data_IF_918093305465
#
_entry.id   IF_918093305465
#
_cell.length_a   1.000
_cell.length_b   1.000
_cell.length_c   1.000
_cell.angle_alpha   90.00
_cell.angle_beta   90.00
_cell.angle_gamma   90.00
#
_symmetry.space_group_name_H-M   'P 1'
#
loop_
_entity.id
_entity.type
_entity.pdbx_description
1 polymer ?
#
# COMPACT_ATOMS: atom_id res chain seq x y z
N UNK A 1 15.10 -12.16 17.06
CA UNK A 1 15.72 -11.49 17.42
C UNK A 1 15.40 -9.49 17.09
N UNK A 2 15.28 -9.02 18.38
CA UNK A 2 15.04 -6.94 18.31
C UNK A 2 16.27 -6.43 17.84
N UNK A 3 16.67 -5.88 16.53
CA UNK A 3 18.07 -5.51 16.74
C UNK A 3 17.28 -3.69 17.14
N UNK A 4 18.78 -3.06 17.14
CA UNK A 4 18.64 -1.63 17.38
C UNK A 4 20.15 -0.87 16.77
N UNK A 5 20.32 -1.32 15.40
CA UNK A 5 21.40 -1.28 15.10
C UNK A 5 20.27 -0.57 13.51
N UNK A 6 21.54 0.70 12.92
CA UNK A 6 20.60 0.33 11.67
C UNK A 6 20.65 -0.47 10.96
N UNK A 7 19.38 -1.10 10.23
CA UNK A 7 19.59 -1.79 8.32
C UNK A 7 20.65 -1.74 7.68
N UNK A 8 21.16 -0.44 7.85
CA UNK A 8 22.19 -0.38 6.94
C UNK A 8 23.55 -0.72 7.75
N UNK A 9 23.86 -0.24 8.66
CA UNK A 9 25.48 -0.74 9.85
C UNK A 9 24.86 -2.15 9.48
N UNK A 10 24.06 -3.22 9.22
CA UNK A 10 24.18 -4.30 9.36
C UNK A 10 24.48 -4.53 7.76
N UNK A 11 24.44 -3.84 6.75
CA UNK A 11 24.05 -4.59 4.88
C UNK A 11 23.25 -4.67 4.51
N UNK A 12 21.59 -4.55 5.14
CA UNK A 12 20.02 -4.74 5.11
C UNK A 12 20.23 -3.38 4.39
N UNK A 13 19.17 -3.83 3.05
CA UNK A 13 18.52 -2.62 1.96
C UNK A 13 17.32 -2.96 1.76
N UNK A 14 16.02 -2.00 1.60
CA UNK A 14 14.78 -2.17 1.22
C UNK A 14 14.96 -3.08 -0.41
N UNK A 15 14.29 -4.07 -0.55
CA UNK A 15 13.89 -4.17 -2.17
C UNK A 15 13.26 -3.71 -2.85
N UNK A 16 13.00 -3.70 -4.30
CA UNK A 16 12.02 -2.82 -5.09
C UNK A 16 10.98 -4.04 -5.03
N UNK A 17 9.77 -3.42 -5.08
CA UNK A 17 8.11 -4.14 -5.08
C UNK A 17 8.24 -5.30 -6.18
N UNK A 18 8.69 -4.62 -7.21
CA UNK A 18 9.20 -5.41 -8.83
C UNK A 18 10.38 -6.52 -8.54
N UNK A 19 10.83 -6.74 -7.92
CA UNK A 19 11.55 -8.22 -7.05
C UNK A 19 10.90 -9.34 -6.80
N UNK A 20 11.39 -10.30 -6.93
CA UNK A 20 10.69 -11.33 -6.56
C UNK A 20 10.56 -11.56 -4.95
N UNK A 21 9.07 -11.93 -4.81
CA UNK A 21 8.29 -12.08 -3.40
C UNK A 21 8.84 -13.47 -2.77
N UNK A 22 9.15 -13.87 -1.41
CA UNK A 22 8.71 -14.97 -1.05
C UNK A 22 7.39 -15.04 -0.43
N UNK A 23 6.47 -13.91 -0.04
CA UNK A 23 5.25 -13.88 0.33
C UNK A 23 4.66 -12.62 -0.14
N UNK A 24 3.68 -12.60 -0.04
CA UNK A 24 2.94 -11.18 0.69
C UNK A 24 2.20 -11.79 1.94
N UNK A 25 1.80 -10.00 2.52
CA UNK A 25 0.69 -9.65 3.65
C UNK A 25 -0.59 -9.20 3.30
N UNK A 26 -1.54 -9.77 3.78
CA UNK A 26 -3.01 -8.89 3.52
C UNK A 26 -3.77 -9.32 5.06
N UNK A 27 -4.61 -8.15 5.19
CA UNK A 27 -5.38 -8.48 6.80
C UNK A 27 -7.14 -8.08 5.68
N UNK A 28 -7.99 -9.85 6.77
CA UNK A 28 -9.19 -9.94 6.22
C UNK A 28 -10.15 -8.51 6.55
N UNK A 29 -10.45 -7.89 5.68
CA UNK A 29 -11.18 -6.82 6.28
C UNK A 29 -12.66 -6.55 7.15
N UNK A 30 -12.38 -6.04 7.90
CA UNK A 30 -13.63 -6.38 8.96
C UNK A 30 -14.36 -5.05 9.71
N UNK A 31 -13.02 -3.80 9.95
CA UNK A 31 -14.01 -2.54 10.46
C UNK A 31 -15.18 -2.08 10.12
N UNK A 32 -15.80 -1.57 10.54
CA UNK A 32 -17.57 -1.05 9.87
C UNK A 32 -17.63 0.19 9.65
N UNK A 33 -16.45 0.61 10.37
CA UNK A 33 -16.07 2.31 9.77
C UNK A 33 -15.31 2.72 8.28
N UNK A 34 -14.63 1.61 7.96
CA UNK A 34 -14.25 1.35 6.80
C UNK A 34 -15.16 0.16 5.57
N UNK A 35 -15.57 -0.63 5.87
CA UNK A 35 -16.33 -1.69 5.19
C UNK A 35 -17.61 -1.66 5.59
N UNK A 36 -18.75 -1.04 4.70
CA UNK A 36 -20.05 -1.49 5.03
C UNK A 36 -20.49 -2.70 4.73
N UNK A 37 -21.99 -3.03 5.51
CA UNK A 37 -22.28 -4.46 5.61
C UNK A 37 -21.67 -5.08 5.91
N UNK A 38 -20.67 -5.55 7.10
CA UNK A 38 -19.94 -6.45 7.39
C UNK A 38 -18.80 -7.01 6.22
N UNK A 39 -18.67 -5.71 5.70
CA UNK A 39 -17.39 -5.68 4.62
C UNK A 39 -17.64 -6.85 3.48
N UNK A 40 -18.71 -7.28 3.33
CA UNK A 40 -19.08 -8.51 2.29
C UNK A 40 -19.00 -7.57 0.91
N UNK A 41 -18.73 -6.73 0.58
CA UNK A 41 -18.43 -6.02 -0.93
C UNK A 41 -16.77 -6.17 -0.84
N UNK A 42 -15.91 -5.55 -0.08
CA UNK A 42 -14.67 -5.64 0.20
C UNK A 42 -14.21 -7.14 0.61
N UNK A 43 -14.72 -8.19 1.16
CA UNK A 43 -14.22 -9.24 1.31
C UNK A 43 -14.29 -10.05 0.03
N UNK A 44 -15.32 -9.84 -1.22
CA UNK A 44 -15.09 -10.65 -2.43
C UNK A 44 -13.77 -9.75 -3.26
N UNK A 45 -13.68 -8.69 -3.32
CA UNK A 45 -12.67 -7.94 -3.46
C UNK A 45 -11.34 -8.51 -3.44
N UNK A 46 -11.02 -8.42 -1.58
CA UNK A 46 -9.81 -9.00 -1.32
C UNK A 46 -9.95 -10.35 -2.13
N UNK A 47 -10.38 -11.38 -1.82
CA UNK A 47 -10.30 -12.86 -2.15
C UNK A 47 -10.16 -13.11 -3.51
N UNK A 48 -10.71 -12.43 -5.08
CA UNK A 48 -9.72 -12.03 -5.89
C UNK A 48 -8.19 -11.84 -5.77
N UNK A 49 -8.04 -10.59 -4.91
CA UNK A 49 -6.78 -10.31 -4.66
C UNK A 49 -5.66 -11.57 -4.75
N UNK A 50 -6.28 -12.08 -3.25
CA UNK A 50 -5.43 -13.37 -2.91
C UNK A 50 -5.42 -14.53 -3.53
N UNK A 51 -6.50 -14.64 -4.31
CA UNK A 51 -6.52 -15.61 -5.74
C UNK A 51 -5.59 -15.73 -6.53
N UNK A 52 -5.20 -14.30 -6.81
CA UNK A 52 -4.18 -13.97 -7.72
C UNK A 52 -3.09 -13.85 -7.44
N UNK A 53 -2.42 -13.22 -6.00
CA UNK A 53 -1.55 -13.66 -5.37
C UNK A 53 -0.64 -15.26 -5.22
N UNK A 54 -1.90 -15.86 -4.03
CA UNK A 54 -1.55 -17.48 -3.97
C UNK A 54 -1.31 -18.19 -5.18
N UNK A 55 -1.46 -17.70 -6.51
CA UNK A 55 -1.16 -18.30 -7.49
C UNK A 55 0.11 -17.93 -7.90
N UNK A 56 0.82 -16.98 -7.72
CA UNK A 56 2.39 -17.08 -7.70
C UNK A 56 3.69 -16.72 -6.73
N UNK A 57 2.66 -16.61 -5.38
CA UNK A 57 3.29 -16.68 -4.33
C UNK A 57 3.06 -16.84 -2.98
N UNK A 58 3.34 -17.39 -1.89
CA UNK A 58 2.84 -17.33 -0.48
C UNK A 58 1.78 -16.13 -0.17
N UNK A 59 0.75 -16.29 0.90
CA UNK A 59 0.29 -15.51 0.85
C UNK A 59 -0.38 -15.28 2.78
N UNK A 60 0.27 -14.74 3.36
CA UNK A 60 -0.68 -14.42 4.78
C UNK A 60 -1.21 -13.66 4.69
N UNK A 61 -2.88 -14.42 5.49
CA UNK A 61 -3.85 -13.57 5.49
C UNK A 61 -4.29 -13.16 6.91
N UNK A 62 -4.29 -11.91 7.84
CA UNK A 62 -3.98 -12.03 9.11
C UNK A 62 -6.04 -12.07 9.41
N UNK A 63 -6.09 -12.15 10.10
CA UNK A 63 -7.71 -12.47 10.57
C UNK A 63 -7.50 -12.41 12.42
N UNK A 64 -8.73 -11.87 12.62
CA UNK A 64 -9.19 -11.42 14.05
C UNK A 64 -9.83 -13.39 14.23
N UNK A 65 -9.45 -13.39 16.05
CA UNK A 65 -10.88 -14.63 16.23
C UNK A 65 -12.44 -14.29 15.78
N UNK A 66 -12.98 -13.17 15.60
CA UNK A 66 -14.41 -12.60 14.97
C UNK A 66 -14.17 -13.23 13.39
N UNK A 67 -13.18 -12.96 12.86
CA UNK A 67 -13.29 -12.86 11.39
C UNK A 67 -12.55 -13.94 11.05
N UNK A 68 -11.88 -15.10 11.62
CA UNK A 68 -10.83 -16.60 10.62
C UNK A 68 -11.85 -17.08 10.39
N UNK A 69 -13.50 -17.87 10.74
CA UNK A 69 -14.24 -18.60 10.37
C UNK A 69 -14.80 -18.26 9.03
N UNK A 70 -14.84 -16.72 8.55
CA UNK A 70 -15.24 -16.76 7.84
C UNK A 70 -14.68 -16.31 6.32
N UNK A 71 -13.00 -15.78 7.12
CA UNK A 71 -12.01 -15.93 6.40
C UNK A 71 -11.92 -17.55 5.96
N UNK A 72 -11.47 -18.38 6.52
CA UNK A 72 -11.57 -19.89 6.04
C UNK A 72 -12.54 -20.21 5.29
N UNK A 73 -13.76 -20.20 5.71
CA UNK A 73 -14.78 -20.48 5.03
C UNK A 73 -14.89 -20.19 3.19
N UNK A 74 -14.52 -18.69 3.29
CA UNK A 74 -14.74 -17.82 2.14
C UNK A 74 -13.01 -18.28 1.03
N UNK A 75 -11.89 -18.39 1.94
CA UNK A 75 -10.72 -18.99 0.65
C UNK A 75 -10.50 -20.13 1.16
N UNK A 76 -10.68 -20.75 1.61
CA UNK A 76 -10.38 -22.48 1.93
C UNK A 76 -11.41 -23.41 1.26
N UNK A 77 -12.50 -23.12 1.83
CA UNK A 77 -13.50 -24.57 2.24
C UNK A 77 -14.56 -24.18 0.96
N UNK A 78 -15.10 -22.87 1.00
CA UNK A 78 -16.42 -22.54 -0.48
C UNK A 78 -16.18 -21.11 -0.82
N UNK A 79 -14.70 -21.26 -1.36
CA UNK A 79 -14.72 -20.33 -2.31
C UNK A 79 -16.06 -19.92 -3.14
N UNK A 80 -16.20 -18.46 -3.45
CA UNK A 80 -17.24 -17.89 -3.94
C UNK A 80 -17.30 -18.32 -5.81
N UNK A 81 -17.88 -18.65 -6.51
CA UNK A 81 -17.96 -18.90 -7.77
C UNK A 81 -17.13 -18.33 -9.00
N UNK A 82 -16.81 -16.82 -8.31
CA UNK A 82 -16.34 -15.41 -9.27
C UNK A 82 -14.74 -15.71 -8.91
N UNK A 83 -14.41 -16.80 -7.84
CA UNK A 83 -13.03 -17.15 -7.59
C UNK A 83 -11.99 -18.48 -7.05
N UNK A 84 -13.69 -19.22 -8.21
CA UNK A 84 -13.54 -20.29 -7.82
C UNK A 84 -12.23 -21.41 -8.79
N UNK A 85 -11.28 -20.40 -8.85
CA UNK A 85 -10.16 -20.62 -9.21
C UNK A 85 -8.67 -20.50 -8.60
N UNK A 86 -9.15 -20.81 -6.90
CA UNK A 86 -8.03 -20.42 -5.94
C UNK A 86 -7.70 -21.83 -5.85
N UNK A 87 -6.67 -21.98 -7.19
CA UNK A 87 -5.58 -23.58 -7.58
C UNK A 87 -4.90 -23.49 -6.61
N UNK A 88 -4.40 -22.59 -5.55
CA UNK A 88 -3.42 -23.22 -4.86
C UNK A 88 -3.60 -22.30 -3.59
N UNK A 89 -4.58 -23.00 -2.50
CA UNK A 89 -5.25 -23.15 -1.49
C UNK A 89 -3.71 -23.13 -0.13
N UNK A 90 -2.68 -24.43 -0.69
CA UNK A 90 -1.91 -24.86 0.16
C UNK A 90 -0.80 -23.21 0.23
N UNK A 91 -0.82 -22.20 -0.52
CA UNK A 91 0.10 -20.85 -0.53
C UNK A 91 -0.84 -19.40 0.36
N UNK A 92 -2.01 -20.07 0.79
CA UNK A 92 -2.87 -19.30 1.88
C UNK A 92 -2.87 -19.78 2.95
N UNK A 93 -2.84 -19.31 4.09
CA UNK A 93 -1.73 -19.18 5.80
C UNK A 93 -2.20 -18.26 6.45
N UNK A 94 -3.56 -18.43 6.81
CA UNK A 94 -4.39 -17.49 8.21
C UNK A 94 -3.42 -17.67 8.93
N UNK A 95 -3.47 -16.09 9.85
CA UNK A 95 -2.75 -16.13 10.92
C UNK A 95 -2.92 -14.93 11.93
N UNK A 96 -3.82 -15.70 12.86
CA UNK A 96 -4.55 -14.96 14.09
C UNK A 96 -4.00 -14.05 14.79
N UNK A 97 -4.13 -12.49 14.20
CA UNK A 97 -3.61 -11.19 14.92
C UNK A 97 -4.74 -9.78 14.92
N UNK A 98 -4.96 -9.86 15.79
CA UNK A 98 -5.92 -8.94 16.09
C UNK A 98 -5.71 -7.35 15.25
N UNK A 99 -5.59 -7.24 14.23
CA UNK A 99 -6.06 -5.45 14.01
C UNK A 99 -7.18 -4.16 14.10
N UNK A 100 -6.73 -3.48 13.68
CA UNK A 100 -8.04 -2.42 13.98
C UNK A 100 -8.94 -2.36 12.55
N UNK A 101 -7.73 -2.57 11.22
CA UNK A 101 -8.15 -2.38 10.40
C UNK A 101 -7.30 -3.19 8.97
N UNK A 102 -7.42 -2.58 7.83
CA UNK A 102 -7.29 -3.86 6.62
C UNK A 102 -5.97 -3.30 5.90
N UNK A 103 -5.16 -2.21 6.60
CA UNK A 103 -4.42 -1.64 5.73
C UNK A 103 -2.65 -2.10 5.81
N UNK A 104 -2.76 -3.38 5.02
CA UNK A 104 -1.44 -3.93 5.63
C UNK A 104 0.02 -3.16 4.94
N UNK A 105 -0.02 -2.66 4.31
CA UNK A 105 1.14 -1.73 3.36
C UNK A 105 1.47 -0.94 4.53
N UNK A 106 1.01 -0.31 5.73
CA UNK A 106 1.07 1.12 6.29
C UNK A 106 1.08 0.16 8.15
N UNK A 107 0.70 -0.96 7.85
CA UNK A 107 0.46 -1.49 9.59
C UNK A 107 1.62 -2.95 9.60
N UNK A 108 1.52 -3.52 8.82
CA UNK A 108 2.62 -4.58 8.38
C UNK A 108 3.94 -4.27 8.70
N UNK A 109 4.88 -4.94 9.15
CA UNK A 109 6.61 -4.58 8.96
C UNK A 109 6.99 -4.02 7.47
N UNK A 110 7.74 -3.28 7.16
CA UNK A 110 8.77 -3.18 6.15
C UNK A 110 9.93 -4.20 6.10
N UNK A 111 10.05 -4.58 5.02
CA UNK A 111 10.83 -5.68 4.63
C UNK A 111 12.60 -5.51 4.24
N UNK A 112 13.75 -5.27 5.10
CA UNK A 112 14.62 -5.44 4.39
C UNK A 112 15.63 -6.59 4.48
N UNK A 113 16.67 -6.70 3.03
CA UNK A 113 17.27 -8.20 3.11
C UNK A 113 18.90 -7.60 2.67
N UNK A 114 19.70 -8.39 2.93
CA UNK A 114 21.22 -8.44 3.10
C UNK A 114 21.81 -9.30 1.81
N UNK A 115 22.77 -8.87 1.06
CA UNK A 115 23.56 -9.93 0.49
C UNK A 115 22.99 -11.12 0.19
N UNK A 116 22.93 -11.39 1.48
CA UNK A 116 23.26 -13.12 1.83
C UNK A 116 21.50 -13.96 1.24
N UNK A 117 20.82 -12.62 1.77
CA UNK A 117 19.37 -13.20 1.23
C UNK A 117 18.73 -13.02 2.60
N UNK A 118 19.23 -13.14 3.70
CA UNK A 118 18.61 -13.06 5.45
C UNK A 118 17.83 -11.60 4.95
N UNK A 119 15.80 -12.15 5.43
CA UNK A 119 15.21 -10.96 5.65
C UNK A 119 15.27 -10.11 7.02
N UNK A 120 14.99 -9.47 7.25
CA UNK A 120 14.24 -8.66 8.63
C UNK A 120 13.34 -7.49 8.23
N UNK A 121 12.29 -7.64 9.22
CA UNK A 121 11.41 -6.62 9.64
C UNK A 121 11.98 -5.27 9.73
N UNK A 122 11.58 -4.36 9.82
CA UNK A 122 11.34 -2.90 10.67
C UNK A 122 9.72 -2.66 10.72
N UNK A 123 9.84 -2.72 12.33
CA UNK A 123 8.56 -1.93 12.97
C UNK A 123 8.91 -0.13 12.95
N UNK A 124 8.08 -0.03 12.51
CA UNK A 124 7.71 1.53 12.87
C UNK A 124 6.65 2.20 13.67
N UNK A 125 6.61 3.30 14.22
CA UNK A 125 5.02 3.54 14.63
C UNK A 125 4.39 3.82 14.11
N UNK A 126 3.21 3.41 13.98
CA UNK A 126 1.59 3.30 13.69
C UNK A 126 0.87 4.48 13.77
N UNK A 127 0.71 5.78 13.86
CA UNK A 127 -1.00 6.29 13.92
C UNK A 127 -1.76 6.56 13.24
N UNK A 128 -2.57 5.85 12.91
CA UNK A 128 -3.57 5.91 12.09
C UNK A 128 -3.36 7.44 11.15
N UNK A 129 -2.43 7.62 10.51
CA UNK A 129 -2.04 8.98 9.54
C UNK A 129 -2.17 10.32 10.14
N UNK A 130 -1.73 10.23 11.26
CA UNK A 130 -1.78 11.60 11.69
C UNK A 130 -2.24 11.84 13.43
N UNK A 131 -2.03 10.73 13.78
CA UNK A 131 -2.28 10.95 15.74
C UNK A 131 -3.36 11.91 16.11
N UNK A 132 -3.55 12.57 17.21
CA UNK A 132 -3.90 13.47 18.11
C UNK A 132 -4.16 15.03 17.12
N UNK A 133 -3.35 15.05 16.08
CA UNK A 133 -3.21 16.17 14.76
C UNK A 133 -4.26 15.95 14.09
N UNK A 134 -4.55 14.61 13.21
CA UNK A 134 -5.00 14.74 11.85
C UNK A 134 -5.52 13.74 11.49
N UNK A 135 -5.29 12.41 12.47
CA UNK A 135 -5.74 10.78 12.46
C UNK A 135 -6.91 10.47 11.96
N UNK A 136 -6.85 9.34 11.31
CA UNK A 136 -8.36 8.97 10.90
C UNK A 136 -8.91 8.52 12.20
N UNK A 137 -8.98 7.60 12.99
CA UNK A 137 -8.91 6.78 13.68
C UNK A 137 -9.20 7.22 15.49
N UNK A 138 -10.09 6.77 16.30
CA UNK A 138 -10.30 7.21 17.45
C UNK A 138 -8.60 6.10 18.57
N UNK A 139 -8.78 4.82 17.56
CA UNK A 139 -7.71 3.90 18.48
C UNK A 139 -7.11 3.20 17.19
N UNK A 140 -5.72 2.65 17.42
CA UNK A 140 -5.10 2.29 16.25
C UNK A 140 -3.77 1.31 17.30
N UNK A 141 -3.46 1.09 18.29
CA UNK A 141 -3.20 -0.08 19.13
C UNK A 141 -2.83 -1.30 18.67
N UNK A 142 -3.60 -2.07 17.99
CA UNK A 142 -3.48 -3.23 17.52
C UNK A 142 -2.74 -3.09 15.97
N UNK A 143 -3.34 -1.91 15.15
CA UNK A 143 -2.73 -2.35 14.30
C UNK A 143 -1.02 -1.46 14.39
N UNK A 144 -0.53 -0.73 15.62
CA UNK A 144 0.54 -0.30 15.89
C UNK A 144 1.61 -1.40 16.23
N UNK A 145 1.14 -2.52 17.40
CA UNK A 145 1.51 -3.71 17.59
C UNK A 145 1.56 -4.85 16.44
N UNK A 146 0.84 -4.19 15.18
CA UNK A 146 1.00 -6.05 14.20
C UNK A 146 2.28 -6.38 13.86
N UNK A 147 3.32 -5.09 12.92
CA UNK A 147 4.30 -5.34 13.29
C UNK A 147 5.22 -6.21 13.88
N UNK A 148 5.53 -6.08 15.25
CA UNK A 148 6.09 -6.92 15.99
C UNK A 148 5.44 -8.19 16.04
N UNK A 149 3.91 -8.14 16.25
CA UNK A 149 3.50 -9.86 16.34
C UNK A 149 3.75 -11.05 15.25
N UNK A 150 3.50 -9.84 14.58
CA UNK A 150 3.78 -10.94 12.86
C UNK A 150 5.05 -11.55 12.89
N UNK A 151 6.01 -10.83 13.34
CA UNK A 151 7.49 -10.72 13.25
C UNK A 151 7.82 -12.09 14.50
N UNK A 152 7.16 -11.76 15.11
CA UNK A 152 7.38 -12.89 16.43
C UNK A 152 6.59 -14.43 16.39
N UNK A 153 5.28 -13.96 15.38
CA UNK A 153 4.87 -15.28 15.21
C UNK A 153 5.23 -16.32 13.77
N UNK A 154 5.45 -15.01 12.87
CA UNK A 154 6.16 -15.96 11.59
C UNK A 154 8.07 -16.30 11.59
N UNK A 155 8.38 -15.78 13.26
CA UNK A 155 10.04 -15.85 13.50
C UNK A 155 11.13 -15.09 12.61
N UNK A 156 10.41 -13.93 11.66
CA UNK A 156 11.43 -12.79 11.47
C UNK A 156 12.03 -12.11 12.92
N UNK A 157 13.39 -11.90 12.84
CA UNK A 157 13.97 -10.90 13.36
C UNK A 157 13.43 -9.77 12.64
N UNK A 158 13.81 -8.56 13.58
CA UNK A 158 13.78 -7.29 13.29
C UNK A 158 14.05 -5.78 14.06
N UNK A 159 14.52 -4.69 13.47
CA UNK A 159 14.69 -4.08 13.97
C UNK A 159 13.20 -2.98 14.44
N UNK A 160 13.72 -2.25 15.30
CA UNK A 160 12.90 -1.63 16.43
C UNK A 160 12.74 -0.31 16.21
N UNK A 161 12.10 0.28 14.94
CA UNK A 161 12.45 1.89 14.84
C UNK A 161 11.36 2.60 15.47
N UNK A 162 10.49 2.27 16.35
CA UNK A 162 8.95 2.62 16.89
C UNK A 162 9.37 3.81 17.36
N UNK A 163 10.61 4.60 17.49
CA UNK A 163 10.60 6.19 17.93
C UNK A 163 10.57 6.80 16.67
N UNK A 164 9.92 6.57 15.59
CA UNK A 164 10.05 7.47 13.95
C UNK A 164 8.50 6.70 13.35
N UNK A 165 7.82 7.58 13.26
CA UNK A 165 6.06 7.52 12.77
C UNK A 165 6.45 7.31 10.99
N UNK A 166 5.96 6.32 10.68
CA UNK A 166 6.25 6.08 8.78
C UNK A 166 5.35 4.63 8.91
N UNK A 167 4.65 5.15 7.50
CA UNK A 167 3.64 4.27 6.79
C UNK A 167 4.37 3.75 5.48
N UNK A 168 4.42 2.40 5.61
CA UNK A 168 5.16 1.74 4.04
C UNK A 168 3.85 2.62 3.02
N UNK A 169 3.29 3.14 2.67
CA UNK A 169 2.54 3.32 1.94
C UNK A 169 3.12 4.60 1.19
N UNK A 170 3.98 5.38 2.64
CA UNK A 170 4.44 6.36 2.19
C UNK A 170 5.92 7.02 1.50
N UNK A 171 6.76 5.66 1.24
CA UNK A 171 8.10 5.08 0.69
C UNK A 171 7.94 4.39 -0.54
N UNK A 172 8.46 4.66 -1.35
CA UNK A 172 8.68 3.40 -2.61
C UNK A 172 10.01 3.71 -2.55
N UNK A 173 10.84 2.45 -3.57
CA UNK A 173 12.10 2.22 -3.26
C UNK A 173 12.41 1.54 -5.16
N UNK A 174 13.37 1.49 -5.53
CA UNK A 174 13.94 1.07 -7.08
C UNK A 174 14.88 -0.20 -6.38
N UNK A 175 14.94 -0.48 -4.83
CA UNK A 175 15.84 -1.71 -5.02
C UNK A 175 17.35 -1.29 -5.05
N UNK A 176 17.38 -0.33 -5.57
CA UNK A 176 18.91 0.10 -6.00
C UNK A 176 19.79 1.41 -5.44
N UNK A 177 18.66 1.42 -4.31
CA UNK A 177 20.20 3.09 -3.47
C UNK A 177 18.68 4.25 -3.66
N UNK A 178 17.64 4.18 -4.30
CA UNK A 178 16.45 5.35 -4.46
C UNK A 178 15.69 5.14 -3.67
N UNK A 179 15.12 6.07 -2.88
CA UNK A 179 13.49 6.38 -1.98
C UNK A 179 12.99 7.46 -2.40
N UNK A 180 12.00 7.14 -3.11
CA UNK A 180 10.57 8.18 -3.37
C UNK A 180 9.86 8.36 -1.85
N UNK A 181 9.37 9.35 -1.70
CA UNK A 181 8.73 10.47 -0.42
C UNK A 181 8.19 11.55 -1.26
N UNK A 182 6.99 12.00 -0.44
CA UNK A 182 6.02 12.86 -0.51
C UNK A 182 6.79 14.00 0.70
N UNK A 183 6.47 15.75 0.65
CA UNK A 183 6.69 16.37 1.70
C UNK A 183 5.61 17.01 2.06
N UNK A 184 4.40 16.23 1.44
CA UNK A 184 2.92 16.81 1.98
C UNK A 184 3.02 15.53 3.26
N UNK A 185 2.99 14.06 2.83
CA UNK A 185 3.15 13.42 3.93
C UNK A 185 4.28 13.50 4.84
N UNK A 186 5.69 13.27 4.92
CA UNK A 186 6.94 13.04 5.70
C UNK A 186 6.90 14.28 6.06
N UNK A 187 6.87 15.52 6.08
CA UNK A 187 6.73 17.07 6.88
C UNK A 187 5.32 17.49 7.52
N UNK A 188 4.37 16.58 7.35
CA UNK A 188 2.76 17.08 8.36
C UNK A 188 3.28 16.68 9.54
N UNK A 189 2.76 17.58 10.31
CA UNK A 189 2.39 17.94 11.78
C UNK A 189 2.01 16.48 12.33
N UNK A 190 1.38 15.98 11.80
CA UNK A 190 0.89 14.07 12.15
C UNK A 190 1.96 13.20 12.14
N UNK A 191 3.30 13.57 11.60
CA UNK A 191 4.06 12.50 11.83
C UNK A 191 5.28 12.83 12.87
N UNK A 192 6.62 13.33 12.39
CA UNK A 192 7.62 13.81 12.87
C UNK A 192 7.66 15.38 12.81
N UNK A 193 7.07 15.81 13.81
CA UNK A 193 7.57 17.48 13.72
C UNK A 193 8.73 17.96 13.99
N UNK A 194 8.96 17.17 14.92
CA UNK A 194 10.15 17.52 16.26
C UNK A 194 11.54 16.92 15.15
N UNK A 195 11.20 16.78 13.85
CA UNK A 195 12.32 16.35 13.04
C UNK A 195 12.80 17.40 12.15
N UNK A 196 13.97 17.31 11.84
CA UNK A 196 14.14 18.26 9.96
C UNK A 196 14.14 17.32 8.87
N UNK A 197 13.57 18.41 8.09
CA UNK A 197 13.69 17.32 6.79
C UNK A 197 14.80 16.86 6.22
N UNK A 198 16.04 16.76 6.86
CA UNK A 198 17.73 16.14 6.94
C UNK A 198 17.46 15.48 7.58
N UNK A 199 17.10 15.34 9.26
CA UNK A 199 16.78 14.25 9.95
C UNK A 199 16.32 13.08 9.77
N UNK A 200 15.10 13.82 8.99
CA UNK A 200 14.10 12.32 8.32
C UNK A 200 14.20 11.93 7.23
N UNK A 201 15.57 12.32 6.30
CA UNK A 201 16.07 11.68 5.15
C UNK A 201 17.39 10.77 5.85
N UNK A 202 18.64 11.02 6.88
CA UNK A 202 18.98 10.45 7.33
C UNK A 202 18.71 9.08 7.66
N UNK A 203 17.48 9.36 8.32
CA UNK A 203 16.43 8.34 9.19
C UNK A 203 16.00 7.28 8.22
N UNK A 204 15.41 7.34 6.89
CA UNK A 204 15.09 6.43 6.06
C UNK A 204 16.64 6.18 5.32
N UNK A 205 17.35 7.05 5.47
CA UNK A 205 18.68 6.35 4.67
C UNK A 205 19.73 5.20 5.13
N UNK A 206 19.29 5.47 6.43
CA UNK A 206 20.25 4.80 7.61
C UNK A 206 18.40 3.57 7.65
N UNK A 207 17.87 3.33 7.89
CA UNK A 207 17.16 2.31 8.33
C UNK A 207 16.28 1.21 6.39
N UNK A 208 16.56 2.03 5.72
CA UNK A 208 16.28 1.74 4.28
C UNK A 208 17.61 0.84 3.37
N UNK A 209 18.52 1.70 3.78
CA UNK A 209 19.87 1.21 3.27
C UNK A 209 20.14 2.02 2.02
N UNK A 210 19.45 3.03 1.63
CA UNK A 210 19.20 3.89 0.52
C UNK A 210 20.41 4.56 0.53
N UNK A 211 20.76 5.19 -0.49
CA UNK A 211 21.69 6.46 -1.26
C UNK A 211 21.08 7.96 -1.21
N UNK A 212 19.88 8.31 -1.00
CA UNK A 212 19.23 9.48 -1.50
C UNK A 212 17.65 8.91 -1.64
N UNK A 213 17.31 10.12 -1.04
CA UNK A 213 15.92 10.20 -0.99
C UNK A 213 15.12 11.03 -1.76
N UNK A 214 14.20 11.11 -2.81
CA UNK A 214 14.06 12.31 -3.47
C UNK A 214 12.50 12.65 -3.04
N UNK A 215 12.10 14.22 -2.83
CA UNK A 215 10.79 14.25 -2.21
C UNK A 215 10.42 14.80 -3.59
N UNK A 216 9.05 14.18 -3.31
CA UNK A 216 7.86 14.87 -4.46
C UNK A 216 7.37 15.58 -3.65
N UNK A 217 6.67 16.97 -4.08
CA UNK A 217 6.18 18.08 -3.26
C UNK A 217 4.50 17.72 -3.34
N UNK A 218 4.27 16.82 -4.00
CA UNK A 218 2.88 16.63 -3.74
C UNK A 218 2.19 14.88 -4.20
N UNK A 219 1.50 14.44 -3.57
CA UNK A 219 0.85 13.19 -4.09
C UNK A 219 -0.87 13.24 -4.84
N UNK A 220 -1.75 12.53 -4.80
CA UNK A 220 -2.91 12.58 -4.88
C UNK A 220 -3.55 13.46 -4.63
N UNK A 221 -4.18 14.23 -5.65
CA UNK A 221 -5.59 15.09 -4.67
C UNK A 221 -6.38 14.71 -3.46
N UNK A 222 -6.62 15.03 -2.67
CA UNK A 222 -7.60 14.37 -1.50
C UNK A 222 -7.34 13.37 -0.70
N UNK A 223 -6.22 13.11 -0.71
CA UNK A 223 -5.58 11.77 -0.13
C UNK A 223 -5.49 12.06 1.12
N UNK A 224 -5.96 11.12 1.86
CA UNK A 224 -6.60 11.18 3.14
C UNK A 224 -5.51 10.91 4.58
N UNK A 225 -3.93 10.13 3.88
CA UNK A 225 -2.82 9.98 3.99
C UNK A 225 -1.86 10.66 4.57
N UNK A 226 -2.29 12.43 4.55
CA UNK A 226 -1.31 13.04 3.65
C UNK A 226 -0.35 13.07 2.20
N UNK A 227 -1.50 12.40 1.59
CA UNK A 227 -0.34 12.43 0.21
C UNK A 227 0.78 11.22 -0.40
N UNK A 228 0.17 10.09 0.46
CA UNK A 228 1.32 9.12 0.10
C UNK A 228 1.96 8.59 -1.32
N UNK A 229 3.10 8.64 -1.28
CA UNK A 229 3.65 8.15 -2.66
C UNK A 229 3.21 6.90 -3.15
N UNK A 230 2.88 5.88 -3.03
CA UNK A 230 2.17 5.01 -3.74
C UNK A 230 1.09 5.58 -4.35
N UNK A 231 0.61 6.16 -4.03
CA UNK A 231 -0.58 6.65 -4.76
C UNK A 231 -0.63 7.83 -5.80
N UNK A 232 0.41 8.73 -5.59
CA UNK A 232 1.15 9.12 -6.75
C UNK A 232 1.98 8.44 -7.83
N UNK A 233 2.95 7.98 -7.44
CA UNK A 233 4.56 7.67 -8.11
C UNK A 233 4.85 6.29 -7.58
N UNK A 234 5.43 5.46 -8.40
CA UNK A 234 5.55 3.66 -8.09
C UNK A 234 6.97 3.37 -8.98
N UNK A 235 7.74 2.95 -8.61
CA UNK A 235 9.06 2.33 -9.89
C UNK A 235 8.67 1.08 -10.18
N UNK A 236 8.68 0.58 -11.24
CA UNK A 236 8.67 -0.57 -12.17
C UNK A 236 9.76 -0.89 -12.86
N UNK A 237 11.07 -0.02 -12.22
CA UNK A 237 12.43 -0.92 -12.72
C UNK A 237 12.94 0.03 -12.06
N UNK A 238 14.99 0.11 -12.25
CA UNK A 238 15.81 1.19 -11.35
C UNK A 238 15.86 2.22 -12.26
N UNK A 239 15.96 3.45 -11.48
CA UNK A 239 15.40 4.69 -12.40
C UNK A 239 14.62 4.92 -13.11
N UNK A 240 13.25 4.33 -12.94
CA UNK A 240 12.25 4.45 -13.90
C UNK A 240 10.68 4.05 -13.19
N UNK A 241 10.13 4.72 -13.29
CA UNK A 241 8.78 5.69 -12.50
C UNK A 241 7.42 5.09 -13.64
N UNK A 242 6.45 5.47 -12.90
CA UNK A 242 5.15 5.88 -13.22
C UNK A 242 4.69 6.45 -12.30
N UNK A 243 4.07 7.68 -12.76
CA UNK A 243 3.73 9.10 -12.28
C UNK A 243 2.02 9.25 -12.48
N UNK A 244 1.56 9.40 -11.94
CA UNK A 244 -0.38 9.60 -11.73
C UNK A 244 -0.24 10.78 -13.09
N UNK A 245 -1.10 10.93 -13.82
CA UNK A 245 -0.98 11.97 -14.35
C UNK A 245 -2.52 12.30 -15.57
N UNK A 246 -2.83 13.45 -15.28
CA UNK A 246 -4.13 14.59 -16.28
C UNK A 246 -3.26 15.14 -17.21
N UNK A 247 -3.81 15.56 -18.40
CA UNK A 247 -4.22 16.25 -19.41
C UNK A 247 -5.02 17.45 -18.66
N UNK A 248 -5.41 17.83 -18.23
CA UNK A 248 -7.23 18.29 -17.77
C UNK A 248 -6.29 19.69 -16.78
N UNK A 249 -6.20 20.58 -17.39
CA UNK A 249 -5.79 21.35 -16.30
C UNK A 249 -6.45 22.46 -15.52
N UNK A 250 -7.73 22.07 -15.77
CA UNK A 250 -8.91 22.36 -14.66
C UNK A 250 -8.75 20.99 -13.58
N UNK A 251 -7.84 20.56 -13.42
CA UNK A 251 -7.85 19.36 -12.44
C UNK A 251 -6.76 19.48 -11.58
N UNK A 252 -7.02 19.75 -10.08
CA UNK A 252 -6.33 20.06 -9.24
C UNK A 252 -4.93 19.02 -9.40
N UNK A 253 -5.18 17.85 -9.72
CA UNK A 253 -3.98 16.81 -9.71
C UNK A 253 -3.06 17.52 -11.02
N UNK A 254 -3.41 17.97 -11.67
CA UNK A 254 -2.47 18.70 -13.29
C UNK A 254 -1.21 19.25 -12.57
N UNK A 255 -1.61 20.38 -11.49
CA UNK A 255 0.02 20.94 -11.17
C UNK A 255 0.43 20.26 -10.27
N UNK A 256 -0.04 18.94 -9.51
CA UNK A 256 0.37 18.51 -8.43
C UNK A 256 1.69 17.53 -9.25
N UNK A 257 0.36 16.96 -10.37
CA UNK A 257 1.49 15.85 -11.10
C UNK A 257 2.79 16.58 -11.82
N UNK A 258 2.37 17.73 -12.21
CA UNK A 258 3.33 18.52 -13.07
C UNK A 258 4.76 19.29 -11.95
N UNK A 259 4.55 19.35 -10.74
CA UNK A 259 5.27 19.57 -10.57
C UNK A 259 6.37 18.25 -9.18
N UNK A 260 5.59 17.59 -9.59
CA UNK A 260 6.11 16.00 -9.18
C UNK A 260 7.47 15.56 -10.73
N UNK A 261 6.75 15.70 -11.27
CA UNK A 261 7.16 15.59 -12.76
C UNK A 261 8.71 16.39 -12.94
N UNK A 262 9.06 17.37 -12.81
CA UNK A 262 9.80 18.47 -13.03
C UNK A 262 11.38 17.90 -11.81
N UNK A 263 10.48 16.89 -10.63
CA UNK A 263 11.41 16.89 -9.27
C UNK A 263 12.49 15.57 -9.68
N UNK A 264 11.68 14.86 -10.22
CA UNK A 264 11.91 13.49 -11.00
C UNK A 264 13.11 13.30 -12.43
N UNK A 265 12.36 15.03 -13.21
CA UNK A 265 12.86 14.55 -14.29
C UNK A 265 14.61 15.53 -13.58
N UNK A 266 14.76 16.22 -13.00
CA UNK A 266 15.65 16.41 -12.53
C UNK A 266 16.55 15.94 -11.70
N UNK A 267 16.33 14.93 -11.61
CA UNK A 267 16.88 13.91 -10.20
C UNK A 267 17.29 12.89 -11.43
N UNK A 268 16.89 12.66 -12.64
CA UNK A 268 17.47 11.81 -13.42
C UNK A 268 16.49 10.45 -13.59
N UNK A 269 15.25 10.49 -13.24
CA UNK A 269 14.49 9.79 -13.17
C UNK A 269 13.68 9.25 -14.58
N UNK A 270 13.47 8.39 -15.29
CA UNK A 270 12.56 8.05 -16.28
C UNK A 270 11.17 8.25 -15.87
N UNK A 271 10.43 8.77 -16.62
CA UNK A 271 9.09 9.11 -16.45
C UNK A 271 7.91 8.36 -17.31
N UNK A 272 7.04 7.78 -17.09
CA UNK A 272 5.78 7.16 -17.84
C UNK A 272 4.62 7.76 -17.24
N UNK A 273 3.69 8.74 -18.08
CA UNK A 273 2.97 9.06 -17.19
C UNK A 273 1.42 8.05 -17.30
N UNK A 274 0.91 7.53 -16.19
CA UNK A 274 0.22 6.75 -16.07
C UNK A 274 -1.64 7.46 -16.03
N UNK A 275 -2.57 7.42 -16.95
CA UNK A 275 -3.77 8.39 -16.46
C UNK A 275 -4.23 8.43 -14.66
N UNK A 276 -4.62 9.32 -14.12
CA UNK A 276 -6.11 9.04 -13.20
C UNK A 276 -7.35 9.17 -14.06
N UNK A 277 -8.42 8.49 -13.10
CA UNK A 277 -9.52 8.18 -13.64
C UNK A 277 -9.70 9.66 -14.76
N UNK A 278 -10.80 9.60 -15.81
CA UNK A 278 -10.56 10.64 -16.45
C UNK A 278 -12.22 11.69 -16.02
N UNK A 279 -12.81 10.35 -15.01
CA UNK A 279 -13.95 11.54 -14.55
C UNK A 279 -13.79 11.34 -12.70
N UNK A 280 -13.78 12.19 -11.83
CA UNK A 280 -13.69 11.90 -10.45
C UNK A 280 -14.84 10.38 -10.04
N UNK A 281 -13.69 9.81 -8.73
CA UNK A 281 -14.54 8.72 -8.53
C UNK A 281 -14.89 9.51 -7.13
N UNK A 282 -16.44 9.52 -6.92
CA UNK A 282 -16.86 10.15 -6.04
C UNK A 282 -17.97 9.57 -5.24
N UNK A 283 -17.82 9.45 -3.72
CA UNK A 283 -18.73 8.96 -3.35
C UNK A 283 -20.46 9.04 -2.68
N UNK A 284 -21.24 8.13 -3.49
CA UNK A 284 -22.58 8.16 -3.96
C UNK A 284 -23.81 8.08 -2.65
N UNK A 285 -24.72 8.39 -2.95
CA UNK A 285 -25.71 8.51 -1.92
C UNK A 285 -25.69 6.97 -1.21
N UNK A 286 -25.48 6.44 -2.20
CA UNK A 286 -25.64 4.87 -1.37
C UNK A 286 -24.19 3.90 -0.95
N UNK A 287 -23.26 5.02 -1.20
CA UNK A 287 -21.99 4.09 -0.53
C UNK A 287 -21.83 4.60 0.93
N UNK A 288 -22.72 5.76 1.16
CA UNK A 288 -22.37 5.79 2.85
C UNK A 288 -23.87 5.10 3.83
N UNK A 289 -24.59 4.25 3.31
CA UNK A 289 -25.36 3.00 3.07
C UNK A 289 -24.53 1.88 4.39
N UNK A 290 -24.47 1.44 5.33
CA UNK A 290 -24.18 0.54 6.19
C UNK A 290 -22.91 0.79 6.98
N UNK A 291 -22.17 1.79 6.53
CA UNK A 291 -21.34 2.41 7.50
C UNK A 291 -21.58 2.71 9.02
N UNK A 292 -21.06 1.97 9.77
CA UNK A 292 -21.00 2.20 11.14
C UNK A 292 -19.35 2.92 11.94
N UNK A 293 -19.70 4.41 12.04
CA UNK A 293 -18.40 5.07 12.32
C UNK A 293 -18.48 5.35 13.91
N UNK A 294 -17.75 5.16 14.51
CA UNK A 294 -17.14 5.63 16.04
C UNK A 294 -16.96 6.66 16.30
N UNK A 295 -16.80 7.29 17.55
CA UNK A 295 -17.38 8.71 18.04
C UNK A 295 -15.31 9.31 17.65
N UNK A 296 -15.48 10.27 16.89
CA UNK A 296 -14.16 11.07 16.46
C UNK A 296 -13.78 10.65 15.15
N UNK A 297 -14.27 9.86 14.05
CA UNK A 297 -14.09 9.24 13.10
C UNK A 297 -14.33 10.03 12.01
N UNK A 298 -13.55 10.14 10.72
CA UNK A 298 -13.87 11.75 10.09
C UNK A 298 -15.09 10.62 9.49
N UNK A 299 -16.62 11.27 8.75
CA UNK A 299 -17.53 10.89 8.15
C UNK A 299 -17.38 11.37 6.63
N UNK A 300 -17.12 10.35 5.17
CA UNK A 300 -17.48 11.00 4.46
C UNK A 300 -18.42 11.54 4.01
N UNK A 301 -18.66 12.37 2.94
CA UNK A 301 -19.77 12.93 2.49
C UNK A 301 -20.02 12.70 0.79
N UNK A 302 -21.56 12.92 0.91
CA UNK A 302 -21.92 12.68 -1.13
C UNK A 302 -21.10 13.81 -1.53
N UNK A 303 -20.56 12.93 -2.97
CA UNK A 303 -19.78 14.11 -3.36
C UNK A 303 -18.37 13.83 -3.33
N UNK A 304 -18.08 13.65 -2.30
CA UNK A 304 -16.59 13.83 -1.65
C UNK A 304 -15.65 13.13 -2.96
N UNK A 305 -15.06 13.25 -3.58
CA UNK A 305 -13.43 12.78 -4.49
C UNK A 305 -12.45 12.41 -3.66
N UNK A 306 -12.37 10.74 -3.97
CA UNK A 306 -11.92 9.63 -3.43
C UNK A 306 -10.39 9.79 -4.08
N UNK A 307 -9.31 9.96 -3.45
CA UNK A 307 -7.89 9.62 -4.39
C UNK A 307 -7.72 8.72 -4.67
N UNK A 308 -8.58 8.18 -6.16
CA UNK A 308 -8.14 6.99 -6.81
C UNK A 308 -7.15 7.45 -7.98
N UNK A 309 -6.36 6.00 -7.86
CA UNK A 309 -5.21 6.14 -8.95
C UNK A 309 -4.68 4.84 -9.17
N UNK A 310 -4.44 4.53 -10.25
CA UNK A 310 -4.01 3.72 -11.38
C UNK A 310 -2.36 3.32 -10.56
N UNK A 311 -1.73 4.48 -10.44
CA UNK A 311 -0.39 3.91 -9.35
C UNK A 311 -0.41 2.92 -8.09
N UNK A 312 -1.64 3.17 -7.54
CA UNK A 312 -1.45 2.13 -6.29
C UNK A 312 -1.77 0.96 -6.78
N UNK A 313 -1.47 0.00 -8.11
CA UNK A 313 -1.26 -1.15 -8.30
C UNK A 313 -0.20 -2.27 -7.14
N UNK A 314 -0.13 -3.74 -7.40
CA UNK A 314 0.35 -4.25 -7.16
C UNK A 314 1.27 -5.21 -7.77
N UNK A 315 2.79 -5.19 -7.75
CA UNK A 315 2.91 -6.41 -7.90
C UNK A 315 2.87 -7.86 -7.78
N UNK A 316 3.14 -9.14 -8.00
CA UNK A 316 3.11 -10.02 -7.64
C UNK A 316 4.11 -10.55 -8.91
N UNK A 317 4.89 -11.80 -8.09
CA UNK A 317 5.73 -12.70 -8.93
C UNK A 317 5.63 -12.81 -10.65
N UNK A 318 4.06 -12.98 -10.84
CA UNK A 318 3.73 -13.31 -12.24
C UNK A 318 2.91 -12.01 -12.84
N UNK A 319 1.83 -11.06 -12.11
CA UNK A 319 1.70 -10.28 -12.32
C UNK A 319 1.04 -9.35 -11.71
N UNK A 320 0.85 -7.70 -12.62
CA UNK A 320 0.75 -6.33 -11.84
C UNK A 320 -1.07 -6.86 -11.47
N UNK A 321 -1.92 -6.42 -10.31
CA UNK A 321 -3.01 -5.99 -9.90
C UNK A 321 -2.85 -4.83 -10.45
N UNK A 322 -3.86 -4.13 -11.20
CA UNK A 322 -4.23 -2.77 -11.62
C UNK A 322 -5.81 -2.50 -11.17
N UNK A 323 -6.22 -1.31 -10.12
CA UNK A 323 -7.22 -1.04 -9.78
C UNK A 323 -7.82 -0.40 -11.21
N UNK A 324 -8.69 -0.64 -10.79
CA UNK A 324 -10.08 -0.73 -12.07
C UNK A 324 -11.33 0.40 -11.43
N UNK A 325 -12.15 1.58 -12.11
CA UNK A 325 -12.94 2.68 -10.90
C UNK A 325 -14.20 1.89 -12.10
N UNK A 326 -14.52 1.36 -13.20
CA UNK A 326 -15.79 1.61 -13.93
C UNK A 326 -16.45 2.18 -14.54
N UNK A 327 -17.59 2.38 -14.88
CA UNK A 327 -18.67 3.27 -15.29
C UNK A 327 -17.96 4.04 -16.14
N UNK A 328 -17.75 5.50 -16.54
CA UNK A 328 -17.24 6.64 -16.98
C UNK A 328 -16.06 6.22 -17.24
N UNK A 329 -15.34 5.73 -16.55
CA UNK A 329 -13.44 5.86 -16.15
C UNK A 329 -13.73 4.63 -17.19
N UNK A 330 -14.56 3.85 -17.95
CA UNK A 330 -13.83 2.73 -18.75
C UNK A 330 -13.19 2.99 -19.35
N UNK A 331 -12.63 3.85 -20.04
CA UNK A 331 -11.92 4.44 -21.15
C UNK A 331 -10.38 4.35 -20.57
N UNK A 332 -10.38 5.32 -19.27
CA UNK A 332 -9.08 5.55 -18.50
C UNK A 332 -8.59 4.02 -17.77
N UNK A 333 -9.83 3.60 -17.81
CA UNK A 333 -9.05 1.86 -17.09
C UNK A 333 -8.55 1.08 -18.18
N UNK A 334 -8.91 0.98 -19.57
CA UNK A 334 -8.06 0.23 -20.72
C UNK A 334 -6.89 1.18 -21.02
N UNK A 335 -6.76 2.49 -20.85
CA UNK A 335 -5.64 2.72 -21.14
C UNK A 335 -4.77 2.60 -20.15
N UNK A 336 -5.31 2.90 -19.07
CA UNK A 336 -4.19 2.32 -17.89
C UNK A 336 -3.23 0.82 -17.96
N UNK A 337 -4.68 -0.53 -18.03
CA UNK A 337 -4.12 -1.62 -18.73
C UNK A 337 -3.21 -1.68 -20.22
N UNK A 338 -3.29 -0.78 -21.04
CA UNK A 338 -2.46 -0.99 -22.15
C UNK A 338 -1.06 -0.03 -21.82
N UNK A 339 -1.18 0.82 -21.28
CA UNK A 339 0.31 1.58 -20.67
C UNK A 339 0.97 0.64 -19.68
N UNK A 340 0.36 -0.57 -18.47
CA UNK A 340 1.31 -1.09 -18.11
C UNK A 340 1.30 -2.22 -18.51
N UNK A 341 0.81 -3.32 -19.81
CA UNK A 341 1.19 -3.78 -19.99
C UNK A 341 2.34 -4.06 -21.36
N UNK A 342 2.98 -2.88 -21.48
CA UNK A 342 3.85 -2.28 -22.29
C UNK A 342 4.97 -1.93 -21.45
N UNK A 343 4.98 -1.45 -20.42
CA UNK A 343 5.71 -1.30 -19.53
C UNK A 343 6.17 -2.36 -18.40
N UNK A 344 5.47 -3.44 -18.18
CA UNK A 344 5.49 -4.62 -17.61
C UNK A 344 5.40 -6.27 -18.19
N UNK A 345 6.18 -5.97 -19.60
CA UNK A 345 6.29 -7.00 -20.24
C UNK A 345 6.11 -8.76 -19.98
N UNK A 346 7.11 -8.81 -19.04
CA UNK A 346 6.88 -10.10 -18.07
C UNK A 346 5.90 -10.50 -17.15
N UNK A 347 5.24 -9.71 -16.76
CA UNK A 347 4.43 -9.64 -16.15
C UNK A 347 2.60 -9.72 -16.81
N UNK A 348 1.67 -10.10 -16.17
CA UNK A 348 0.34 -10.38 -17.01
C UNK A 348 -0.13 -9.05 -16.06
N UNK A 349 -1.12 -7.85 -16.45
CA UNK A 349 -1.51 -7.03 -16.16
C UNK A 349 -2.78 -7.72 -15.76
N UNK A 350 -3.60 -7.67 -14.37
CA UNK A 350 -4.67 -8.06 -13.82
C UNK A 350 -5.47 -6.85 -13.71
N UNK A 351 -6.52 -6.21 -14.48
CA UNK A 351 -7.46 -5.43 -13.76
C UNK A 351 -8.61 -5.93 -12.74
N UNK A 352 -8.33 -5.62 -11.72
CA UNK A 352 -9.05 -5.44 -10.42
C UNK A 352 -10.10 -4.42 -10.34
N UNK A 353 -11.50 -4.63 -9.85
CA UNK A 353 -12.43 -3.24 -9.89
C UNK A 353 -12.30 -3.26 -8.29
N UNK A 354 -11.83 -1.89 -8.42
CA UNK A 354 -11.00 -1.14 -6.95
C UNK A 354 -12.25 -0.38 -6.00
N UNK A 355 -13.42 -0.46 -6.31
CA UNK A 355 -14.20 0.77 -5.86
C UNK A 355 -14.58 0.39 -4.62
N UNK A 356 -15.02 -0.55 -3.96
CA UNK A 356 -15.63 -1.45 -2.97
C UNK A 356 -14.16 -1.35 -1.92
N UNK A 357 -12.89 -1.37 -2.20
CA UNK A 357 -11.87 -0.59 -1.77
C UNK A 357 -11.64 0.48 -1.73
N UNK A 358 -11.93 1.40 -2.57
CA UNK A 358 -10.93 3.20 -2.19
C UNK A 358 -12.23 3.79 -1.50
N UNK A 359 -13.50 2.85 -1.18
CA UNK A 359 -14.73 3.67 -0.56
C UNK A 359 -13.75 3.10 0.93
N UNK A 360 -13.43 2.48 1.23
CA UNK A 360 -12.62 2.32 2.77
C UNK A 360 -11.37 3.42 2.65
N UNK A 361 -11.04 4.26 2.07
CA UNK A 361 -9.87 4.95 2.30
C UNK A 361 -8.85 4.76 1.11
N UNK A 362 -8.60 3.28 0.92
CA UNK A 362 -7.58 3.51 0.47
C UNK A 362 -7.75 2.37 -1.40
N UNK A 363 -6.40 1.58 -1.61
CA UNK A 363 -6.82 0.90 -3.37
C UNK A 363 -5.72 -0.28 -2.95
N UNK A 364 -5.08 -1.05 -3.76
CA UNK A 364 -4.66 -2.52 -3.93
C UNK A 364 -2.90 -1.95 -3.32
N UNK A 365 -2.57 -1.44 -3.73
CA UNK A 365 -1.10 -1.46 -2.98
C UNK A 365 -1.28 -1.04 -1.31
N UNK A 366 -2.36 -0.34 -0.79
CA UNK A 366 -2.32 -0.35 0.58
C UNK A 366 -3.16 -1.49 1.52
N UNK A 367 -3.36 -2.33 0.99
CA UNK A 367 -3.60 -3.64 1.34
C UNK A 367 -2.94 -4.36 1.16
N UNK A 368 -1.92 -4.40 0.78
CA UNK A 368 -0.46 -5.88 0.36
C UNK A 368 0.25 -5.07 1.01
N UNK A 369 1.15 -5.87 1.37
CA UNK A 369 2.62 -5.82 1.91
C UNK A 369 3.39 -6.95 1.48
N UNK A 370 4.81 -6.68 0.69
CA UNK A 370 5.32 -8.22 0.26
C UNK A 370 6.65 -8.29 1.22
N UNK A 371 6.87 -9.85 1.06
CA UNK A 371 8.09 -10.61 2.13
C UNK A 371 9.20 -10.18 0.59
N UNK A 372 9.96 -10.51 0.62
CA UNK A 372 11.19 -10.09 -0.33
C UNK A 372 11.92 -11.73 -0.45
N UNK A 373 11.83 -12.04 -1.44
CA UNK A 373 12.64 -13.47 -1.69
C UNK A 373 14.06 -13.61 -1.15
N UNK A 374 14.03 -14.76 -0.35
CA UNK A 374 15.73 -15.06 0.06
C UNK A 374 16.08 -15.17 -1.46
N UNK A 375 17.28 -14.65 -1.32
CA UNK A 375 18.37 -14.92 -2.65
C UNK A 375 19.04 -16.44 -2.38
N UNK A 376 18.42 -17.86 -2.94
CA UNK A 376 19.05 -18.59 -3.09
C UNK A 376 20.31 -18.82 -4.29
#
# INVERSE_FOLDING_TARGET
>A
MIYRSFPKDDGFYMPAEFDTHEATIMIFPERPGSWPYEAKAARKVFSKIIAHISAAERIYVIVSDASEEAARKMLLDEPPCEIAGIENKENIKLVNIDTDDAWARDTAPTFVRDASGCVRGINWKFNAWGGDFDGLYASWERDDALAVKFCEMEGYDYYDEHDFVLEGGSIHTDGAGTVLVTESCLLSKGRNPQMSKDEIEEKLKNCLGAERVIWLPRGIYNDETNEHVDNVCAFIAKDEVVLAWTDDKNDPQYEMSESCLRVLEENGIKVHKLPVPDNPVCVGKEDLEGYIFEEGEDVREVGERLAASYVNFYFTNKAVLLPQFGGDNTESDRRAVRIMEKLCPNRTVIPISARDIILGGGNIHCITQQIPAIKR
#
